data_IF_899114233263
#
_entry.id   IF_899114233263
#
_cell.length_a   1.000
_cell.length_b   1.000
_cell.length_c   1.000
_cell.angle_alpha   90.00
_cell.angle_beta   90.00
_cell.angle_gamma   90.00
#
_symmetry.space_group_name_H-M   'P 1'
#
loop_
_entity.id
_entity.type
_entity.pdbx_description
1 polymer ?
#
# COMPACT_ATOMS: atom_id res chain seq x y z
N UNK A 1 12.45 7.70 9.03
CA UNK A 1 10.95 7.40 9.00
C UNK A 1 10.70 5.88 9.14
N UNK A 2 9.23 5.56 9.91
CA UNK A 2 9.19 4.47 10.14
C UNK A 2 8.12 3.39 9.65
N UNK A 3 8.09 2.57 8.88
CA UNK A 3 7.22 1.61 7.69
C UNK A 3 6.68 1.22 8.34
N UNK A 4 4.88 0.90 8.48
CA UNK A 4 4.35 -0.08 8.97
C UNK A 4 3.30 -1.34 8.14
N UNK A 5 3.51 -2.11 8.55
CA UNK A 5 2.41 -3.01 7.97
C UNK A 5 0.92 -2.53 7.34
N UNK A 6 0.40 -3.27 6.42
CA UNK A 6 -0.22 -2.48 4.92
C UNK A 6 -0.31 -0.75 5.02
N UNK A 7 0.84 -0.05 5.02
CA UNK A 7 0.85 0.91 4.66
C UNK A 7 1.26 0.74 3.08
N UNK A 8 1.28 1.92 2.52
CA UNK A 8 1.74 1.86 1.11
C UNK A 8 2.93 2.70 0.69
N UNK A 9 3.40 2.61 -0.32
CA UNK A 9 4.34 2.94 -0.86
C UNK A 9 4.47 3.00 -2.53
N UNK A 10 4.62 4.30 -3.03
CA UNK A 10 5.13 4.73 -4.47
C UNK A 10 6.11 5.13 -4.75
N UNK A 11 6.47 4.17 -5.93
CA UNK A 11 8.08 4.58 -6.50
C UNK A 11 7.89 5.66 -7.39
N UNK A 12 8.73 6.40 -8.04
CA UNK A 12 8.82 7.44 -9.29
C UNK A 12 7.94 7.07 -10.43
N UNK A 13 8.34 5.61 -10.83
CA UNK A 13 7.84 4.79 -11.84
C UNK A 13 6.31 4.84 -11.49
N UNK A 14 5.87 4.63 -10.93
CA UNK A 14 4.42 4.97 -10.08
C UNK A 14 3.98 3.65 -9.55
N UNK A 15 4.34 2.53 -9.56
CA UNK A 15 4.25 1.70 -8.67
C UNK A 15 4.16 1.90 -7.48
N UNK A 16 2.99 0.87 -6.95
CA UNK A 16 2.60 0.86 -5.22
C UNK A 16 2.76 -0.34 -5.33
N UNK A 17 3.38 -0.10 -3.83
CA UNK A 17 3.78 -0.89 -2.93
C UNK A 17 3.15 -1.61 -1.68
N UNK A 18 2.31 -2.69 -1.15
CA UNK A 18 2.19 -2.14 -0.12
C UNK A 18 3.12 -3.32 1.14
N UNK A 19 3.65 -2.55 2.56
CA UNK A 19 4.44 -2.51 3.44
C UNK A 19 4.05 -4.43 3.73
N UNK A 20 5.19 -4.71 3.96
CA UNK A 20 4.89 -6.07 5.13
C UNK A 20 5.70 -6.16 6.59
N UNK A 21 4.89 -6.45 7.04
CA UNK A 21 5.56 -6.27 8.56
C UNK A 21 5.54 -5.10 9.31
N UNK A 22 6.74 -5.05 10.40
CA UNK A 22 7.50 -3.87 10.97
C UNK A 22 8.77 -3.74 10.77
N UNK A 23 9.38 -4.66 10.60
CA UNK A 23 10.75 -4.92 10.41
C UNK A 23 11.44 -4.98 9.04
N UNK A 24 12.55 -3.54 8.82
CA UNK A 24 13.00 -3.35 7.54
C UNK A 24 14.56 -3.73 7.79
N UNK A 25 15.05 -3.72 6.79
CA UNK A 25 16.68 -3.50 6.92
C UNK A 25 16.90 -1.79 6.78
N UNK A 26 17.94 -1.24 6.65
CA UNK A 26 18.38 -0.11 7.13
C UNK A 26 17.62 1.16 5.62
N UNK A 27 18.46 0.15 4.70
CA UNK A 27 18.25 0.59 3.47
C UNK A 27 17.05 0.98 2.76
N UNK A 28 16.29 0.03 2.93
CA UNK A 28 14.97 -0.45 2.24
C UNK A 28 13.47 -0.80 2.98
N UNK A 29 12.55 -0.71 2.17
CA UNK A 29 11.69 -1.49 2.96
C UNK A 29 11.05 -2.06 2.12
N UNK A 30 10.43 -3.69 3.07
CA UNK A 30 9.72 -4.52 2.48
C UNK A 30 8.03 -4.69 2.22
N UNK A 31 8.43 -4.83 0.91
CA UNK A 31 6.88 -4.57 0.33
C UNK A 31 6.47 -5.03 -0.99
N UNK A 32 5.43 -5.79 -1.18
CA UNK A 32 5.20 -6.27 -2.44
C UNK A 32 3.98 -5.60 -3.38
N UNK A 33 4.73 -5.72 -4.36
CA UNK A 33 3.66 -4.96 -5.63
C UNK A 33 2.94 -5.42 -5.52
N UNK A 34 1.98 -3.90 -5.54
CA UNK A 34 0.12 -3.84 -5.56
C UNK A 34 -0.54 -3.67 -6.80
N UNK A 35 -0.07 -2.18 -6.86
CA UNK A 35 -0.63 -2.06 -8.18
C UNK A 35 0.83 -1.55 -9.04
N UNK A 36 0.43 -1.27 -10.49
CA UNK A 36 1.11 -0.84 -11.52
C UNK A 36 0.19 -0.15 -12.46
N UNK A 37 0.95 1.17 -13.00
CA UNK A 37 0.52 1.73 -14.11
C UNK A 37 0.04 0.73 -15.52
N UNK A 38 -1.15 1.21 -15.91
CA UNK A 38 -1.39 0.11 -17.00
C UNK A 38 -2.77 0.89 -17.50
N UNK A 39 -2.65 1.18 -19.37
CA UNK A 39 -3.47 1.70 -19.82
C UNK A 39 -4.90 1.27 -19.89
N UNK A 40 -5.01 -0.41 -19.30
CA UNK A 40 -6.19 -1.30 -19.13
C UNK A 40 -6.52 -0.79 -17.94
N UNK A 41 -6.19 -0.56 -16.49
CA UNK A 41 -6.20 -0.61 -15.44
C UNK A 41 -7.36 -0.29 -15.19
N UNK A 42 -8.21 -0.99 -13.82
CA UNK A 42 -9.47 -0.63 -13.48
C UNK A 42 -9.52 0.35 -12.41
N UNK A 43 -8.20 0.89 -12.09
CA UNK A 43 -8.34 1.86 -10.69
C UNK A 43 -7.64 2.97 -11.47
N UNK A 44 -8.15 4.19 -11.24
CA UNK A 44 -7.12 5.38 -11.60
C UNK A 44 -7.38 6.32 -10.59
N UNK A 45 -6.69 7.65 -10.90
CA UNK A 45 -6.12 8.38 -9.90
C UNK A 45 -5.77 10.06 -11.14
N UNK A 46 -6.75 10.48 -11.28
CA UNK A 46 -6.49 11.22 -12.78
C UNK A 46 -6.94 10.69 -13.88
N UNK A 47 -6.05 10.61 -14.67
CA UNK A 47 -5.44 10.50 -16.50
C UNK A 47 -4.38 9.08 -15.95
N UNK A 48 -3.98 8.43 -14.94
CA UNK A 48 -3.62 7.28 -14.42
C UNK A 48 -4.14 6.32 -14.27
N UNK A 49 -3.91 5.34 -15.32
CA UNK A 49 -5.20 3.95 -14.76
C UNK A 49 -3.79 3.11 -14.19
N UNK A 50 -4.25 1.89 -13.06
CA UNK A 50 -3.76 1.08 -12.57
C UNK A 50 -4.55 -0.21 -12.76
N UNK A 51 -3.23 -1.18 -12.74
CA UNK A 51 -3.75 -2.92 -12.58
C UNK A 51 -3.42 -3.29 -11.28
N UNK A 52 -3.92 -4.03 -10.82
CA UNK A 52 -3.47 -5.08 -9.54
C UNK A 52 -2.70 -6.27 -10.27
N UNK A 53 -1.52 -6.44 -9.51
CA UNK A 53 -0.35 -7.20 -9.98
C UNK A 53 -0.79 -8.68 -9.50
N UNK A 54 -1.64 -8.91 -8.44
CA UNK A 54 -1.89 -10.30 -7.88
C UNK A 54 -3.45 -10.20 -8.21
N UNK A 55 -3.98 -11.61 -8.48
CA UNK A 55 -5.66 -11.55 -8.65
C UNK A 55 -5.90 -11.80 -7.23
N UNK A 56 -4.72 -12.81 -6.54
CA UNK A 56 -5.26 -13.38 -5.56
C UNK A 56 -4.08 -13.62 -4.35
N UNK A 57 -4.44 -13.35 -3.39
CA UNK A 57 -3.57 -13.16 -1.83
C UNK A 57 -2.83 -14.59 -1.78
N UNK A 58 -2.15 -15.20 -2.81
CA UNK A 58 -1.46 -16.65 -2.12
C UNK A 58 0.08 -16.19 -2.39
N UNK A 59 0.92 -17.41 -1.73
CA UNK A 59 2.32 -17.19 -1.86
C UNK A 59 2.61 -17.39 -3.29
N UNK A 60 1.62 -18.09 -4.08
CA UNK A 60 2.13 -18.30 -5.62
C UNK A 60 1.97 -17.35 -6.50
N UNK A 61 1.52 -16.14 -6.05
CA UNK A 61 1.23 -15.16 -6.97
C UNK A 61 2.18 -13.72 -6.07
N UNK A 62 2.75 -14.22 -4.83
CA UNK A 62 4.37 -13.40 -4.26
C UNK A 62 5.67 -13.79 -4.94
N UNK A 63 5.37 -15.08 -5.44
CA UNK A 63 6.68 -15.69 -6.02
C UNK A 63 6.80 -15.20 -7.43
N UNK A 64 5.70 -15.10 -8.24
CA UNK A 64 5.30 -14.41 -9.50
C UNK A 64 5.43 -13.28 -9.62
N UNK A 65 4.96 -12.05 -8.89
CA UNK A 65 5.23 -10.57 -8.52
C UNK A 65 6.71 -10.25 -8.10
N UNK A 66 7.86 -11.03 -7.58
CA UNK A 66 8.75 -11.78 -7.25
C UNK A 66 9.65 -11.29 -8.51
N UNK A 67 9.21 -12.60 -9.40
CA UNK A 67 10.11 -13.26 -10.72
C UNK A 67 9.78 -11.91 -11.65
N UNK A 68 8.54 -11.30 -11.38
CA UNK A 68 8.45 -10.21 -12.99
C UNK A 68 9.01 -9.20 -12.57
N UNK A 69 9.14 -8.50 -10.95
CA UNK A 69 10.31 -7.46 -10.42
C UNK A 69 11.41 -8.15 -10.92
N UNK A 70 11.93 -8.78 -10.48
CA UNK A 70 13.40 -9.33 -10.91
C UNK A 70 13.60 -8.93 -12.75
N UNK A 71 12.60 -9.03 -12.97
CA UNK A 71 13.02 -8.94 -14.99
C UNK A 71 12.74 -7.87 -15.29
N UNK A 72 12.16 -6.87 -14.38
CA UNK A 72 11.80 -5.42 -14.86
C UNK A 72 12.32 -4.37 -13.95
N UNK A 73 12.27 -4.81 -12.43
CA UNK A 73 12.70 -3.51 -11.54
C UNK A 73 13.60 -4.40 -10.58
N UNK A 74 15.23 -4.71 -11.32
CA UNK A 74 15.25 -5.84 -10.69
C UNK A 74 16.15 -5.00 -9.24
N UNK A 75 16.33 -3.89 -9.23
CA UNK A 75 16.70 -2.75 -7.97
C UNK A 75 15.25 -3.10 -6.73
N UNK A 76 14.28 -3.50 -7.36
CA UNK A 76 13.48 -3.72 -6.22
C UNK A 76 13.27 -4.95 -5.45
N UNK A 77 14.21 -5.80 -5.29
CA UNK A 77 14.28 -7.06 -5.59
C UNK A 77 15.62 -7.32 -4.13
N UNK A 78 15.31 -8.13 -3.28
CA UNK A 78 16.35 -8.30 -2.36
C UNK A 78 16.47 -9.35 -1.45
N UNK A 79 17.52 -9.98 -1.44
CA UNK A 79 18.58 -11.21 -0.88
C UNK A 79 18.30 -10.92 0.81
N UNK A 80 17.07 -11.68 1.26
CA UNK A 80 17.18 -11.50 2.57
C UNK A 80 17.84 -12.22 3.47
N UNK A 81 19.21 -12.33 4.41
CA UNK A 81 19.30 -13.18 4.96
C UNK A 81 18.52 -13.66 6.23
N UNK A 82 18.48 -12.84 6.60
CA UNK A 82 16.90 -13.35 7.26
C UNK A 82 16.27 -14.17 7.22
N UNK A 83 15.53 -14.23 5.71
CA UNK A 83 14.58 -15.39 5.62
C UNK A 83 15.44 -16.03 4.56
N UNK A 84 16.29 -16.20 4.53
CA UNK A 84 16.53 -17.23 3.46
C UNK A 84 15.90 -16.85 2.12
N UNK A 85 15.60 -16.45 1.83
CA UNK A 85 14.82 -15.93 0.00
C UNK A 85 15.04 -14.40 -0.22
N UNK A 86 14.72 -14.24 -1.55
CA UNK A 86 14.12 -13.23 -2.54
C UNK A 86 13.18 -12.96 -2.16
N UNK A 87 12.87 -11.96 -1.72
CA UNK A 87 11.69 -11.19 -1.17
C UNK A 87 11.87 -9.40 -1.65
N UNK A 88 10.70 -8.68 -2.71
CA UNK A 88 10.67 -7.22 -2.71
C UNK A 88 10.43 -6.46 -1.47
N UNK A 89 11.85 -5.65 -1.69
CA UNK A 89 11.85 -4.22 -0.83
C UNK A 89 12.26 -3.31 -1.65
N UNK A 90 11.58 -2.12 -1.57
CA UNK A 90 12.05 -0.87 -2.18
C UNK A 90 13.24 0.13 -1.61
N UNK A 91 14.07 -0.13 -1.63
CA UNK A 91 14.64 1.08 -1.55
C UNK A 91 14.62 2.64 -1.32
N UNK A 92 15.01 2.91 0.16
CA UNK A 92 14.28 4.42 0.95
C UNK A 92 14.31 5.56 -0.23
N UNK A 93 15.54 5.45 -0.85
CA UNK A 93 15.60 6.08 -1.97
C UNK A 93 14.58 6.76 -3.00
N UNK A 94 14.23 5.57 -3.88
CA UNK A 94 13.38 5.08 -4.28
C UNK A 94 11.69 5.38 -4.20
N UNK A 95 11.26 5.67 -2.89
CA UNK A 95 10.27 5.96 -2.78
C UNK A 95 9.75 7.47 -2.81
N UNK A 96 8.50 7.48 -3.35
CA UNK A 96 8.28 9.43 -3.84
C UNK A 96 7.27 9.34 -2.90
N UNK A 97 6.18 8.72 -2.72
CA UNK A 97 5.12 8.71 -1.26
C UNK A 97 4.82 7.66 -0.92
N UNK A 98 4.59 8.04 0.51
CA UNK A 98 3.88 7.39 1.36
C UNK A 98 2.83 7.37 2.34
N UNK A 99 1.95 6.32 2.24
CA UNK A 99 0.57 6.38 2.37
C UNK A 99 0.33 5.80 3.69
N UNK A 100 -0.03 6.38 4.74
CA UNK A 100 -0.38 6.26 6.12
C UNK A 100 -1.42 6.06 6.47
N UNK A 101 -2.37 4.50 6.97
CA UNK A 101 -3.75 5.12 6.72
C UNK A 101 -4.44 5.78 7.85
N UNK A 102 -3.72 6.19 9.16
CA UNK A 102 -4.48 6.84 9.74
C UNK A 102 -4.26 8.45 9.22
N UNK A 103 -3.78 8.72 8.42
CA UNK A 103 -3.51 10.24 7.70
C UNK A 103 -4.80 10.32 6.45
N UNK A 104 -4.15 8.95 5.79
CA UNK A 104 -5.64 8.76 4.96
C UNK A 104 -7.32 9.25 5.67
N UNK A 105 -7.92 8.41 6.66
CA UNK A 105 -8.88 8.83 7.35
C UNK A 105 -9.00 9.98 7.81
N UNK A 106 -7.34 10.62 8.66
CA UNK A 106 -7.89 11.96 8.73
C UNK A 106 -8.33 13.10 7.96
N UNK A 107 -7.62 12.65 6.86
CA UNK A 107 -7.90 13.82 5.66
C UNK A 107 -9.30 13.51 5.12
N UNK A 108 -9.97 12.19 4.47
CA UNK A 108 -11.20 12.11 4.64
C UNK A 108 -12.25 13.22 5.38
N UNK A 109 -12.32 12.65 6.87
CA UNK A 109 -12.54 13.55 7.99
C UNK A 109 -12.67 15.18 7.99
N UNK A 110 -11.39 15.66 7.67
CA UNK A 110 -11.32 17.00 7.44
C UNK A 110 -11.90 17.68 6.08
N UNK A 111 -12.10 17.38 4.88
CA UNK A 111 -12.40 17.55 3.81
C UNK A 111 -13.85 17.17 3.82
N UNK A 112 -14.36 16.39 4.79
CA UNK A 112 -15.63 15.30 4.23
C UNK A 112 -15.39 14.40 3.41
N UNK A 113 -16.57 13.48 2.89
CA UNK A 113 -16.64 12.31 2.31
C UNK A 113 -16.93 13.15 0.61
N UNK A 114 -16.43 12.20 -0.24
CA UNK A 114 -16.22 12.80 -1.65
C UNK A 114 -17.34 11.87 -2.48
N UNK A 115 -17.78 10.73 -1.84
CA UNK A 115 -18.16 9.53 -2.33
C UNK A 115 -19.17 8.78 -1.20
N UNK A 116 -20.09 7.76 -1.72
CA UNK A 116 -20.87 7.20 -0.46
C UNK A 116 -19.76 5.75 -0.07
N UNK A 117 -19.17 6.18 -0.56
CA UNK A 117 -17.87 4.59 0.16
C UNK A 117 -17.28 5.37 1.14
N UNK A 118 -16.74 6.18 1.11
CA UNK A 118 -16.03 7.61 1.97
C UNK A 118 -17.10 7.87 3.21
N UNK A 119 -17.98 7.81 2.71
CA UNK A 119 -19.38 8.23 3.98
C UNK A 119 -19.01 7.09 4.90
N UNK A 120 -19.73 5.96 4.06
CA UNK A 120 -19.63 4.46 4.22
C UNK A 120 -18.72 4.08 5.50
N UNK A 121 -17.61 5.01 5.09
CA UNK A 121 -16.25 4.11 6.09
C UNK A 121 -15.85 5.01 7.39
N UNK A 122 -16.61 6.20 7.19
CA UNK A 122 -16.46 7.26 8.56
C UNK A 122 -17.58 6.59 9.51
N UNK A 123 -19.40 6.66 8.51
CA UNK A 123 -19.65 6.06 9.19
C UNK A 123 -19.73 4.66 10.60
N UNK A 124 -18.86 3.62 9.60
CA UNK A 124 -18.26 2.50 10.19
C UNK A 124 -17.61 2.70 10.80
N UNK A 125 -16.46 3.78 10.87
CA UNK A 125 -15.30 4.05 11.85
C UNK A 125 -15.82 4.77 13.22
N UNK A 126 -16.80 5.79 13.24
CA UNK A 126 -17.66 6.16 14.05
C UNK A 126 -18.28 4.94 15.12
N UNK A 127 -19.02 4.03 14.36
CA UNK A 127 -19.80 3.23 15.17
C UNK A 127 -18.46 2.21 15.54
N UNK A 128 -17.59 1.80 15.55
CA UNK A 128 -16.09 0.70 16.05
C UNK A 128 -15.71 1.43 17.13
N UNK A 129 -15.64 2.72 17.15
CA UNK A 129 -15.22 3.67 17.73
C UNK A 129 -15.92 4.48 18.98
N UNK A 130 -17.55 4.41 18.90
CA UNK A 130 -18.38 4.40 20.10
C UNK A 130 -18.69 2.69 20.80
N UNK A 131 -18.44 1.93 20.18
CA UNK A 131 -18.91 0.40 20.80
C UNK A 131 -17.24 -0.26 21.50
N UNK A 132 -16.11 -0.03 20.84
CA UNK A 132 -15.02 -0.56 21.29
C UNK A 132 -14.19 0.73 22.15
N UNK A 133 -14.84 1.86 22.32
CA UNK A 133 -14.05 2.70 23.17
C UNK A 133 -13.01 2.95 22.84
N UNK A 134 -12.24 2.60 21.64
CA UNK A 134 -11.28 2.96 21.03
C UNK A 134 -11.19 4.70 20.03
N UNK A 135 -10.04 5.37 20.53
CA UNK A 135 -10.09 6.83 19.62
C UNK A 135 -10.04 6.52 18.28
N UNK A 136 -10.98 7.37 18.16
CA UNK A 136 -10.84 7.44 16.59
C UNK A 136 -9.23 7.92 15.87
N UNK A 137 -8.82 8.24 16.49
CA UNK A 137 -7.29 8.30 15.97
C UNK A 137 -6.50 7.11 15.93
N UNK A 138 -6.56 6.46 16.66
CA UNK A 138 -6.41 4.31 16.49
C UNK A 138 -6.72 4.03 15.18
N UNK A 139 -7.73 4.21 14.53
CA UNK A 139 -8.52 3.68 12.90
C UNK A 139 -7.77 4.05 11.43
N UNK A 140 -7.60 3.63 10.70
CA UNK A 140 -7.19 4.39 9.49
C UNK A 140 -7.92 3.37 8.25
N UNK A 141 -7.92 3.97 7.00
CA UNK A 141 -8.24 3.56 5.84
C UNK A 141 -7.22 2.77 5.50
N UNK A 142 -7.56 1.63 4.39
CA UNK A 142 -6.64 1.30 3.48
C UNK A 142 -7.15 0.49 2.07
N UNK A 143 -6.30 0.15 1.37
CA UNK A 143 -6.32 0.00 -0.21
C UNK A 143 -6.43 1.01 -0.87
N UNK A 144 -7.23 1.16 -1.63
CA UNK A 144 -7.81 1.79 -3.09
C UNK A 144 -8.01 3.11 -2.25
N UNK A 145 -8.95 3.29 -1.46
CA UNK A 145 -8.96 4.32 -0.80
C UNK A 145 -8.46 5.57 -0.17
N UNK A 146 -7.43 4.78 0.84
CA UNK A 146 -6.02 5.74 0.95
C UNK A 146 -5.16 5.90 -0.16
N UNK A 147 -5.31 5.24 -1.34
CA UNK A 147 -4.21 5.56 -2.44
C UNK A 147 -5.35 6.46 -3.28
N UNK A 148 -6.41 6.42 -3.18
CA UNK A 148 -7.46 7.60 -4.29
C UNK A 148 -7.28 7.04 -5.69
N UNK A 149 -6.74 5.95 -5.62
CA UNK A 149 -6.78 5.33 -7.25
C UNK A 149 -8.37 4.21 -7.07
#
# INVERSE_FOLDING_TARGET
>A
MLFKDREFIETREGLIFCVVGYMHPRDRVIAYLKYLPSSKGKWSSGLTYYSRTMKYYSASEVVKNVYWLEKHYPQYIFNSKVFGIKISAVPRRCILKHYIPQKGLEEIRKRGPQDALEQKALELVDLLAERSKTPKSFFGITGSMLLKI
#
